data_IF_738696128726
#
_entry.id   IF_738696128726
#
_cell.length_a   1.000
_cell.length_b   1.000
_cell.length_c   1.000
_cell.angle_alpha   90.00
_cell.angle_beta   90.00
_cell.angle_gamma   90.00
#
_symmetry.space_group_name_H-M   'P 1'
#
loop_
_entity.id
_entity.type
_entity.pdbx_description
1 polymer ?
#
# COMPACT_ATOMS: atom_id res chain seq x y z
N UNK A 1 -13.19 -11.82 -0.47
CA UNK A 1 -12.16 -11.57 0.27
C UNK A 1 -11.16 -12.18 -0.61
N UNK A 2 -11.10 -13.43 -1.05
CA UNK A 2 -10.24 -14.08 -1.59
C UNK A 2 -9.28 -14.12 -2.28
N UNK A 3 -10.45 -13.17 -3.36
CA UNK A 3 -9.93 -11.96 -4.44
C UNK A 3 -8.72 -11.09 -4.53
N UNK A 4 -9.49 -10.37 -3.50
CA UNK A 4 -8.91 -8.80 -2.45
C UNK A 4 -7.29 -10.00 -1.99
N UNK A 5 -7.21 -10.65 -1.31
CA UNK A 5 -6.06 -11.41 -0.91
C UNK A 5 -5.08 -11.95 -1.76
N UNK A 6 -5.46 -11.95 -2.73
CA UNK A 6 -4.53 -12.60 -4.51
C UNK A 6 -4.18 -11.06 -5.05
N UNK A 7 -5.15 -10.35 -5.09
CA UNK A 7 -4.76 -8.85 -5.68
C UNK A 7 -3.50 -8.50 -4.33
N UNK A 8 -3.95 -8.66 -3.51
CA UNK A 8 -2.58 -7.39 -2.60
C UNK A 8 -1.45 -8.18 -2.20
N UNK A 9 -1.27 -9.73 -2.29
CA UNK A 9 -0.35 -10.53 -2.31
C UNK A 9 0.28 -10.36 -3.64
N UNK A 10 -0.40 -10.60 -4.90
CA UNK A 10 0.34 -10.05 -6.31
C UNK A 10 0.88 -9.01 -6.26
N UNK A 11 0.65 -7.57 -5.72
CA UNK A 11 0.93 -6.47 -5.63
C UNK A 11 2.16 -6.16 -4.46
N UNK A 12 2.24 -6.92 -3.48
CA UNK A 12 2.97 -6.84 -2.74
C UNK A 12 4.03 -7.37 -3.25
N UNK A 13 4.35 -9.11 -3.44
CA UNK A 13 5.43 -9.37 -4.21
C UNK A 13 5.91 -8.20 -5.25
N UNK A 14 5.18 -8.02 -6.24
CA UNK A 14 6.25 -7.05 -6.93
C UNK A 14 7.14 -5.93 -6.25
N UNK A 15 6.46 -4.89 -5.27
CA UNK A 15 6.78 -3.96 -4.70
C UNK A 15 8.10 -4.45 -3.70
N UNK A 16 7.63 -5.94 -3.52
CA UNK A 16 8.93 -6.22 -3.09
C UNK A 16 10.18 -6.36 -3.44
N UNK A 17 9.77 -7.18 -4.79
CA UNK A 17 10.92 -7.20 -6.23
C UNK A 17 11.48 -6.36 -6.43
N UNK A 18 10.39 -5.06 -6.61
CA UNK A 18 11.34 -3.66 -6.87
C UNK A 18 12.39 -3.28 -5.81
N UNK A 19 12.00 -2.86 -4.58
CA UNK A 19 13.29 -2.78 -3.61
C UNK A 19 13.85 -3.67 -3.43
N UNK A 20 14.09 -4.67 -3.66
CA UNK A 20 14.88 -5.77 -3.42
C UNK A 20 16.27 -6.26 -4.67
N UNK A 21 15.16 -5.25 -5.78
CA UNK A 21 16.24 -5.06 -7.45
C UNK A 21 16.63 -3.99 -7.61
N UNK A 22 16.71 -3.22 -6.50
CA UNK A 22 17.05 -1.39 -6.52
C UNK A 22 17.58 -1.19 -5.25
N UNK A 23 18.35 -0.43 -5.37
CA UNK A 23 19.25 0.23 -3.99
C UNK A 23 18.43 1.75 -4.28
N UNK A 24 17.58 2.25 -4.96
CA UNK A 24 17.13 3.54 -4.75
C UNK A 24 15.65 3.84 -4.40
N UNK A 25 15.52 2.44 -3.68
CA UNK A 25 14.21 2.83 -3.32
C UNK A 25 14.12 1.68 -1.89
N UNK A 26 14.03 2.88 -0.73
CA UNK A 26 14.35 1.72 1.06
C UNK A 26 12.91 1.25 1.13
N UNK A 27 13.18 0.28 2.19
CA UNK A 27 11.52 -0.25 2.62
C UNK A 27 10.70 0.69 3.12
N UNK A 28 11.11 1.55 3.98
CA UNK A 28 10.33 2.56 4.33
C UNK A 28 9.63 3.23 3.14
N UNK A 29 9.99 3.59 2.63
CA UNK A 29 9.65 4.14 0.70
C UNK A 29 8.70 3.51 -0.10
N UNK A 30 8.44 2.32 0.40
CA UNK A 30 8.34 1.01 -0.14
C UNK A 30 6.45 1.60 -0.83
N UNK A 31 5.97 1.81 0.27
CA UNK A 31 4.38 2.62 -0.43
C UNK A 31 4.26 3.41 -1.49
N UNK A 32 5.47 4.18 -1.99
CA UNK A 32 5.66 5.28 -2.95
C UNK A 32 5.30 4.32 -4.53
N UNK A 33 5.09 2.89 -4.45
CA UNK A 33 5.33 2.20 -5.50
C UNK A 33 3.83 1.47 -5.63
N UNK A 34 2.93 2.02 -5.01
CA UNK A 34 1.78 1.23 -4.56
C UNK A 34 0.91 1.91 -5.58
N UNK A 35 0.42 3.51 -6.18
CA UNK A 35 -0.09 4.25 -7.23
C UNK A 35 0.79 3.81 -8.31
N UNK A 36 1.97 3.38 -8.62
CA UNK A 36 2.61 3.06 -9.82
C UNK A 36 1.99 1.69 -9.99
N UNK A 37 2.23 0.86 -9.39
CA UNK A 37 1.68 -0.72 -9.48
C UNK A 37 0.45 -0.51 -9.95
N UNK A 38 -0.51 -0.16 -9.11
CA UNK A 38 -1.74 0.01 -9.49
C UNK A 38 -2.36 0.59 -10.98
N UNK A 39 -2.00 1.63 -11.12
CA UNK A 39 -1.49 2.41 -12.78
C UNK A 39 -1.63 1.27 -13.39
N UNK A 40 -0.14 0.55 -13.11
CA UNK A 40 -0.14 -0.70 -14.71
C UNK A 40 -0.49 -1.88 -14.78
N UNK A 41 -1.39 -2.27 -13.26
CA UNK A 41 -2.51 -3.19 -13.46
C UNK A 41 -3.55 -2.89 -13.77
N UNK A 42 -4.05 -1.44 -14.42
CA UNK A 42 -5.01 -0.98 -14.41
C UNK A 42 -5.03 -0.49 -16.25
N UNK A 43 -3.80 -0.64 -16.49
CA UNK A 43 -3.73 0.21 -18.09
C UNK A 43 -4.17 2.06 -17.31
N UNK A 44 -3.66 2.40 -16.33
CA UNK A 44 -4.35 3.85 -16.13
C UNK A 44 -3.12 4.78 -16.99
N UNK A 45 -4.05 5.77 -17.33
CA UNK A 45 -3.47 6.81 -18.38
C UNK A 45 -4.02 8.27 -18.19
N UNK A 46 -4.47 8.26 -16.62
CA UNK A 46 -5.21 9.51 -15.89
C UNK A 46 -3.96 10.06 -14.83
N UNK A 47 -2.96 11.27 -15.71
CA UNK A 47 -2.02 11.73 -14.81
C UNK A 47 -2.65 12.31 -13.57
N UNK A 48 -3.96 12.89 -13.71
CA UNK A 48 -3.94 13.52 -12.07
C UNK A 48 -4.83 12.78 -10.86
N UNK A 49 -5.54 11.68 -11.91
CA UNK A 49 -6.14 10.60 -10.41
C UNK A 49 -4.74 9.65 -10.16
N UNK A 50 -3.72 9.38 -10.50
CA UNK A 50 -2.39 9.23 -10.14
C UNK A 50 -2.14 9.99 -9.15
N UNK A 51 -1.62 11.36 -9.84
CA UNK A 51 -0.92 12.56 -8.72
C UNK A 51 -2.05 12.30 -7.15
N UNK A 52 -3.64 12.32 -7.27
CA UNK A 52 -4.36 12.35 -6.44
C UNK A 52 -4.04 10.90 -5.53
N UNK A 53 -3.84 9.63 -5.84
CA UNK A 53 -3.20 8.42 -5.19
C UNK A 53 -1.87 8.59 -4.67
N UNK A 54 -1.22 9.15 -5.29
CA UNK A 54 0.56 10.42 -4.60
C UNK A 54 0.14 10.61 -3.48
N UNK A 55 -1.03 11.78 -3.73
CA UNK A 55 -0.90 12.72 -2.14
C UNK A 55 -1.58 12.00 -1.37
N UNK A 56 -2.75 11.52 -1.57
CA UNK A 56 -3.30 11.07 -0.47
C UNK A 56 -2.53 9.29 0.34
N UNK A 57 -1.53 8.63 -0.56
CA UNK A 57 -0.64 7.55 0.52
C UNK A 57 0.43 8.85 1.18
N UNK A 58 0.31 9.46 0.95
CA UNK A 58 2.31 10.33 1.34
C UNK A 58 1.23 11.00 2.40
N UNK A 59 -0.09 11.25 2.41
CA UNK A 59 -0.57 12.39 3.60
C UNK A 59 -0.89 10.92 4.69
N UNK A 60 -1.30 9.92 4.46
CA UNK A 60 -1.53 8.43 5.25
C UNK A 60 -0.32 8.14 5.69
N UNK A 61 0.87 7.98 4.41
CA UNK A 61 1.85 7.63 5.72
C UNK A 61 2.66 8.59 6.51
N UNK A 62 2.50 10.24 6.43
CA UNK A 62 3.15 10.95 7.48
C UNK A 62 2.38 11.15 8.63
N UNK A 63 1.04 10.98 8.48
CA UNK A 63 -0.06 10.47 9.58
C UNK A 63 0.42 10.49 10.40
N UNK A 64 0.59 8.33 9.82
CA UNK A 64 0.66 7.33 10.51
C UNK A 64 2.22 7.43 11.47
N UNK A 65 3.16 7.74 10.68
CA UNK A 65 4.84 8.53 11.03
C UNK A 65 4.68 9.69 12.06
N UNK A 66 4.12 10.46 12.13
CA UNK A 66 3.37 11.43 13.27
C UNK A 66 3.45 10.81 14.50
N UNK A 67 2.25 9.74 14.53
CA UNK A 67 1.64 9.31 15.95
C UNK A 67 3.12 8.73 16.54
N UNK A 68 3.79 7.16 15.67
CA UNK A 68 4.97 7.08 16.04
C UNK A 68 5.70 6.80 14.63
N UNK A 69 7.23 7.35 15.04
CA UNK A 69 8.23 7.34 13.48
C UNK A 69 8.37 5.75 13.82
N UNK A 70 8.53 4.70 14.81
CA UNK A 70 8.92 3.53 14.37
C UNK A 70 7.72 2.77 13.30
N UNK A 71 6.27 3.39 13.11
CA UNK A 71 5.41 3.10 11.71
C UNK A 71 6.30 2.84 10.60
N UNK A 72 6.88 4.07 10.71
CA UNK A 72 7.94 3.58 8.76
C UNK A 72 8.72 2.12 8.84
N UNK A 73 8.90 1.64 10.00
CA UNK A 73 9.44 -0.21 9.66
C UNK A 73 8.32 -0.53 9.24
N UNK A 74 6.96 -0.41 9.65
CA UNK A 74 6.14 -1.57 8.52
C UNK A 74 5.45 -1.08 7.49
N UNK A 75 6.64 -1.49 6.48
CA UNK A 75 6.85 -1.01 5.57
C UNK A 75 5.88 -2.18 4.99
N UNK A 76 5.45 -3.46 4.85
CA UNK A 76 4.71 -4.47 4.38
C UNK A 76 3.34 -3.68 4.45
N UNK A 77 2.67 -3.25 5.52
CA UNK A 77 1.70 -2.79 6.19
C UNK A 77 1.02 -1.16 5.04
N UNK A 78 2.37 -0.47 5.63
CA UNK A 78 2.02 0.70 4.62
C UNK A 78 2.00 0.44 3.17
N UNK A 79 2.39 -0.27 2.90
CA UNK A 79 2.38 -0.89 1.10
C UNK A 79 0.84 -1.19 0.96
N UNK A 80 0.07 -2.17 1.91
CA UNK A 80 -0.60 -2.91 1.34
C UNK A 80 -2.09 -2.00 1.70
N UNK A 81 -1.97 -0.65 2.83
CA UNK A 81 -2.52 0.10 2.98
C UNK A 81 -3.18 1.31 1.68
N UNK A 82 -1.59 1.28 1.57
CA UNK A 82 -1.50 2.55 0.05
C UNK A 82 -2.05 2.00 -1.10
N UNK A 83 -2.09 0.78 -1.29
CA UNK A 83 -2.48 -0.14 -2.40
C UNK A 83 -4.17 -0.06 -2.52
N UNK A 84 -4.76 -0.67 -1.36
CA UNK A 84 -5.84 -0.53 -1.18
C UNK A 84 -6.34 0.93 -1.11
N UNK A 85 -5.59 2.08 -0.45
CA UNK A 85 -6.13 3.70 -0.43
C UNK A 85 -6.42 3.82 -2.58
N UNK A 86 -5.50 3.29 -3.04
CA UNK A 86 -5.69 3.54 -4.46
C UNK A 86 -7.32 3.22 -5.36
N UNK A 87 -7.65 2.54 -4.24
CA UNK A 87 -9.34 1.53 -5.29
C UNK A 87 -10.22 2.76 -4.32
N UNK A 88 -10.05 3.06 -3.20
CA UNK A 88 -10.68 4.44 -2.41
C UNK A 88 -10.52 5.25 -3.23
N UNK A 89 -9.27 6.13 -3.49
CA UNK A 89 -9.49 7.44 -4.26
C UNK A 89 -9.90 6.95 -5.72
N UNK A 90 -9.47 5.93 -6.44
CA UNK A 90 -10.66 5.82 -7.83
C UNK A 90 -12.40 5.63 -7.71
N UNK A 91 -12.47 5.22 -6.04
CA UNK A 91 -14.05 5.23 -6.12
C UNK A 91 -14.61 3.97 -6.79
N UNK A 92 -13.05 2.90 -6.32
CA UNK A 92 -14.08 1.05 -6.60
C UNK A 92 -14.58 1.11 -5.08
N UNK A 93 -13.91 1.28 -4.11
CA UNK A 93 -14.51 0.59 -3.06
C UNK A 93 -14.68 1.80 -1.93
N UNK A 94 -15.30 1.95 -0.85
CA UNK A 94 -15.29 2.81 0.62
C UNK A 94 -14.22 2.64 1.87
N UNK A 95 -13.92 3.10 2.11
CA UNK A 95 -12.89 3.19 3.38
C UNK A 95 -13.74 2.00 4.47
N UNK A 96 -14.92 1.72 4.72
CA UNK A 96 -15.63 0.66 5.02
C UNK A 96 -15.01 -0.73 4.38
N UNK A 97 -15.01 -0.69 3.29
CA UNK A 97 -14.66 -1.84 2.53
C UNK A 97 -12.93 -2.22 2.50
N UNK A 98 -12.37 -0.98 2.67
CA UNK A 98 -10.81 -0.86 2.91
C UNK A 98 -10.81 -1.77 4.64
N UNK A 99 -11.57 -1.15 5.42
CA UNK A 99 -11.19 -2.05 6.80
C UNK A 99 -11.58 -3.57 6.45
N UNK A 100 -12.34 -3.82 6.45
CA UNK A 100 -12.43 -5.16 6.04
C UNK A 100 -11.38 -6.07 5.13
N UNK A 101 -10.84 -5.50 4.33
CA UNK A 101 -10.00 -6.11 3.45
C UNK A 101 -8.57 -5.83 4.45
N UNK A 102 -8.50 -4.57 5.15
CA UNK A 102 -7.00 -4.76 5.93
C UNK A 102 -7.17 -5.51 6.70
N UNK A 103 -7.81 -5.82 7.68
CA UNK A 103 -8.16 -6.92 8.51
C UNK A 103 -7.95 -8.34 8.44
N UNK A 104 -8.80 -8.90 6.97
CA UNK A 104 -8.74 -9.83 6.46
C UNK A 104 -7.46 -10.11 5.52
N UNK A 105 -6.49 -9.04 5.22
CA UNK A 105 -4.95 -9.18 4.83
C UNK A 105 -3.92 -9.39 5.75
N UNK A 106 -4.23 -8.50 6.52
CA UNK A 106 -3.32 -8.79 8.09
C UNK A 106 -3.39 -9.91 8.61
N UNK A 107 -4.57 -10.75 9.01
CA UNK A 107 -4.89 -12.08 9.14
C UNK A 107 -3.80 -12.95 8.38
N UNK A 108 -3.67 -12.45 7.43
CA UNK A 108 -2.86 -14.10 6.79
C UNK A 108 -1.94 -13.71 5.79
N UNK A 109 -1.01 -12.16 6.25
CA UNK A 109 0.31 -12.19 5.23
C UNK A 109 1.12 -11.91 6.45
N UNK A 110 0.27 -11.38 7.51
CA UNK A 110 1.62 -10.77 8.49
C UNK A 110 2.04 -9.61 7.83
N UNK A 111 1.80 -8.58 8.36
CA UNK A 111 1.83 -7.53 7.22
C UNK A 111 2.84 -6.32 8.32
N UNK A 112 2.90 -6.85 10.25
CA UNK A 112 3.77 -6.24 11.13
C UNK A 112 5.33 -6.80 10.80
N UNK A 113 6.21 -6.45 11.28
CA UNK A 113 7.08 -6.48 11.55
C UNK A 113 7.47 -7.43 12.73
N UNK A 114 8.24 -8.33 13.05
CA UNK A 114 8.40 -9.13 14.44
C UNK A 114 8.64 -8.03 15.14
N UNK A 115 8.03 -8.02 16.41
CA UNK A 115 8.29 -7.20 17.58
C UNK A 115 7.71 -5.91 17.71
N UNK A 116 6.59 -5.55 16.76
CA UNK A 116 6.18 -4.40 17.04
C UNK A 116 4.52 -4.75 17.62
N UNK A 117 4.48 -4.48 18.77
CA UNK A 117 3.05 -4.61 19.87
C UNK A 117 2.19 -3.13 19.59
#
# INVERSE_FOLDING_TARGET
MKEWLEKVENALTKALESVDSSDEISRENMYMLAPIIYSQTHNMNNEQLLKEMIEANDEQFKEDCSHDENSKLQYKYHYVSSFLNCYVVAGKIDEMKLDKIMDYTNEKLNLFEDGYE
#
